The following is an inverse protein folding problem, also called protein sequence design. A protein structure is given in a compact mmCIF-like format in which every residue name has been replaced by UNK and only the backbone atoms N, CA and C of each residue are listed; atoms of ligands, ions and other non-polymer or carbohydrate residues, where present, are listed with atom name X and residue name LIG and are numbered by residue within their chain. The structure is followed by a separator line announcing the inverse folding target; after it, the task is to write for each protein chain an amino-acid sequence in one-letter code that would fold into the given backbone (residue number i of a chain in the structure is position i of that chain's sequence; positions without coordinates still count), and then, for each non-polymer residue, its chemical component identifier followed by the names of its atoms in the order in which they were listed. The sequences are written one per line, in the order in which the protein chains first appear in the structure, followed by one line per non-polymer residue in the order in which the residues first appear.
data_IF_370337032509
#
_entry.id   IF_370337032509
#
_cell.length_a   1.000
_cell.length_b   1.000
_cell.length_c   1.000
_cell.angle_alpha   90.00
_cell.angle_beta   90.00
_cell.angle_gamma   90.00
#
_symmetry.space_group_name_H-M   'P 1'
#
loop_
_entity.id
_entity.type
_entity.pdbx_description
1 polymer ?
#
# COMPACT_ATOMS: atom_id res chain seq x y z
N UNK A 1 2.55 -10.36 11.31
CA UNK A 1 3.22 -9.08 11.45
C UNK A 1 2.38 -8.12 12.09
N UNK A 2 2.97 -6.84 12.97
CA UNK A 2 1.95 -5.73 13.26
C UNK A 2 2.06 -4.78 11.68
N UNK A 3 0.94 -4.34 11.61
CA UNK A 3 0.74 -3.04 10.69
C UNK A 3 1.86 -2.15 10.62
N UNK A 4 2.54 -2.24 9.73
CA UNK A 4 3.99 -0.83 9.57
C UNK A 4 2.92 0.17 9.07
N UNK A 5 3.31 1.57 9.59
CA UNK A 5 2.85 2.59 9.04
C UNK A 5 4.61 3.59 8.69
N UNK A 6 4.24 4.05 7.74
CA UNK A 6 5.65 4.29 6.51
C UNK A 6 5.72 5.25 5.85
N UNK A 7 6.58 6.73 6.39
CA UNK A 7 6.59 8.01 6.03
C UNK A 7 7.58 8.64 5.49
N UNK A 8 8.15 7.51 5.42
CA UNK A 8 9.85 8.06 4.86
C UNK A 8 10.24 6.45 4.66
N UNK A 9 11.40 6.65 3.60
CA UNK A 9 12.27 5.49 3.16
C UNK A 9 12.49 4.39 3.92
N UNK A 10 12.33 3.20 4.10
CA UNK A 10 12.40 1.97 5.21
C UNK A 10 13.93 1.42 4.68
N UNK A 11 14.45 1.05 5.67
CA UNK A 11 15.92 0.60 5.84
C UNK A 11 16.15 -0.92 5.17
N UNK A 12 17.08 -1.05 4.37
CA UNK A 12 17.08 -2.62 3.88
C UNK A 12 16.97 -3.59 5.15
N UNK A 13 17.34 -3.69 6.26
CA UNK A 13 16.65 -4.33 7.42
C UNK A 13 15.89 -4.75 7.34
N UNK A 14 15.09 -3.55 7.46
CA UNK A 14 12.96 -3.76 7.64
C UNK A 14 12.40 -4.44 6.41
N UNK A 15 13.16 -4.05 5.71
CA UNK A 15 12.74 -5.10 3.86
C UNK A 15 13.44 -6.28 3.80
N UNK A 16 14.15 -6.75 4.51
CA UNK A 16 14.73 -7.88 4.81
C UNK A 16 13.86 -8.74 6.09
N UNK A 17 13.25 -8.00 6.93
CA UNK A 17 11.94 -8.71 8.02
C UNK A 17 11.28 -8.68 7.38
N UNK A 18 10.38 -8.24 6.44
CA UNK A 18 9.40 -8.15 5.35
C UNK A 18 9.93 -9.33 4.58
N UNK A 19 10.92 -9.58 3.75
CA UNK A 19 10.95 -11.04 2.73
C UNK A 19 11.11 -11.91 3.63
N UNK A 20 11.53 -12.32 4.88
CA UNK A 20 12.13 -13.38 6.10
C UNK A 20 10.32 -13.95 6.31
N UNK A 21 9.63 -12.58 6.78
CA UNK A 21 8.05 -12.49 7.59
C UNK A 21 7.36 -13.23 6.30
N UNK A 22 6.89 -12.80 4.95
CA UNK A 22 6.10 -13.27 4.06
C UNK A 22 6.95 -12.98 2.57
N UNK A 23 7.14 -14.23 2.60
CA UNK A 23 7.81 -14.96 1.32
C UNK A 23 6.68 -14.83 -0.03
N UNK A 24 5.38 -14.82 0.44
CA UNK A 24 5.09 -14.93 -0.97
C UNK A 24 4.37 -13.44 -1.19
N UNK A 25 3.42 -12.78 -0.44
CA UNK A 25 2.62 -11.25 -0.70
C UNK A 25 2.35 -10.74 0.32
N UNK A 26 2.72 -9.57 0.44
CA UNK A 26 2.15 -8.92 1.88
C UNK A 26 0.99 -7.72 0.93
N UNK A 27 0.30 -6.95 2.13
CA UNK A 27 -1.15 -6.22 1.72
C UNK A 27 -0.38 -4.77 1.72
N UNK A 28 -0.16 -4.25 1.11
CA UNK A 28 -0.47 -2.32 1.17
C UNK A 28 -1.28 -1.26 1.24
N UNK A 29 -1.70 -0.25 1.95
CA UNK A 29 -2.44 0.72 0.96
C UNK A 29 -1.81 1.44 1.00
N UNK A 30 -1.85 2.59 0.36
CA UNK A 30 -1.03 3.93 -0.04
C UNK A 30 -2.27 4.82 0.10
N UNK A 31 -1.71 6.13 1.05
CA UNK A 31 -2.15 7.39 0.80
C UNK A 31 -1.66 8.61 -0.51
N UNK A 32 -2.32 8.56 -1.48
CA UNK A 32 -1.40 9.17 -2.59
C UNK A 32 -1.64 10.72 -2.04
N UNK A 33 -2.48 11.25 -1.40
CA UNK A 33 -2.21 12.85 -1.10
C UNK A 33 -1.20 13.18 -0.53
N UNK A 34 -0.56 12.01 0.74
CA UNK A 34 0.07 12.25 1.88
C UNK A 34 1.25 12.02 1.59
N UNK A 35 1.55 10.99 0.45
CA UNK A 35 2.63 9.89 0.19
C UNK A 35 3.55 9.20 1.38
N UNK A 36 2.12 8.73 2.12
CA UNK A 36 2.79 7.64 2.91
C UNK A 36 2.04 6.68 2.71
N UNK A 37 2.62 5.73 3.38
CA UNK A 37 1.51 3.74 3.05
C UNK A 37 1.63 3.59 4.28
N UNK A 38 0.75 2.01 4.42
CA UNK A 38 0.51 1.21 5.48
C UNK A 38 0.91 -0.22 5.04
N UNK A 39 1.63 -0.91 5.51
CA UNK A 39 2.28 -2.21 5.10
C UNK A 39 2.50 -3.25 5.93
N UNK A 40 1.90 -4.64 5.39
CA UNK A 40 1.93 -6.16 6.50
C UNK A 40 0.45 -6.59 7.30
N UNK A 41 -0.43 -5.81 6.60
CA UNK A 41 -1.83 -6.36 7.22
C UNK A 41 -2.09 -7.49 6.14
N UNK A 42 -3.42 -8.15 7.29
CA UNK A 42 -3.17 -10.17 6.87
C UNK A 42 -4.64 -9.61 6.03
N UNK A 43 -5.31 -8.32 6.10
CA UNK A 43 -6.53 -7.98 4.89
C UNK A 43 -6.07 -6.36 4.69
N UNK A 44 -6.18 -6.34 3.42
CA UNK A 44 -6.17 -4.26 3.29
C UNK A 44 -6.59 -3.40 3.71
N UNK A 45 -7.84 -3.80 4.45
CA UNK A 45 -8.81 -2.71 5.46
C UNK A 45 -8.08 -2.56 6.28
N UNK A 46 -6.96 -3.24 7.36
CA UNK A 46 -6.38 -3.30 8.06
C UNK A 46 -5.69 -1.99 8.26
N UNK A 47 -4.57 -2.06 7.00
CA UNK A 47 -3.65 -0.86 6.40
C UNK A 47 -4.61 0.44 6.08
N UNK A 48 -5.83 -0.42 6.02
CA UNK A 48 -6.39 1.47 4.94
C UNK A 48 -6.76 1.59 6.72
N UNK A 49 -7.52 1.21 7.44
CA UNK A 49 -8.13 1.82 9.07
C UNK A 49 -6.55 2.41 10.05
N UNK A 50 -5.69 1.99 9.66
CA UNK A 50 -4.42 2.18 10.31
C UNK A 50 -4.12 3.74 9.34
N UNK A 51 -4.18 3.94 8.11
CA UNK A 51 -4.18 5.11 7.98
C UNK A 51 -5.10 6.21 7.76
N UNK A 52 -6.26 5.88 8.27
CA UNK A 52 -7.36 6.81 8.17
C UNK A 52 -7.29 7.07 10.24
N UNK A 53 -6.44 6.39 10.98
CA UNK A 53 -6.23 6.93 12.20
C UNK A 53 -5.38 7.54 12.24
N UNK A 54 -4.29 7.68 11.23
CA UNK A 54 -3.47 8.66 11.01
C UNK A 54 -3.59 10.11 10.52
N UNK A 55 -5.27 9.69 10.12
CA UNK A 55 -5.50 11.06 9.94
C UNK A 55 -5.75 10.83 7.74
N UNK A 56 -5.93 10.03 7.06
CA UNK A 56 -5.73 10.16 5.67
C UNK A 56 -7.33 10.30 5.14
N UNK A 57 -7.63 10.61 4.20
CA UNK A 57 -9.07 10.82 3.88
C UNK A 57 -9.35 9.51 2.53
N UNK A 58 -10.22 8.65 2.87
CA UNK A 58 -11.14 7.60 2.73
C UNK A 58 -10.84 7.67 0.98
N UNK A 59 -10.76 9.11 0.15
CA UNK A 59 -10.59 8.90 -1.55
C UNK A 59 -9.18 9.13 -1.83
N UNK A 60 -8.34 9.10 -1.04
CA UNK A 60 -6.81 9.46 -1.25
C UNK A 60 -6.39 7.87 -1.24
N UNK A 61 -6.83 6.82 -0.47
CA UNK A 61 -6.43 5.92 -0.06
C UNK A 61 -6.52 4.28 -0.86
N UNK A 62 -5.64 3.70 -1.37
CA UNK A 62 -5.78 2.90 -2.52
C UNK A 62 -4.72 1.39 -1.85
N UNK A 63 -5.06 1.00 -2.33
CA UNK A 63 -4.64 -0.81 -1.94
C UNK A 63 -3.61 -1.58 -3.17
N UNK A 64 -2.86 -2.35 -2.47
CA UNK A 64 -2.03 -2.95 -3.87
C UNK A 64 -1.74 -4.24 -2.84
N UNK A 65 -0.90 -5.46 -3.66
CA UNK A 65 -0.34 -6.11 -3.16
C UNK A 65 1.33 -5.87 -3.40
N UNK A 66 2.24 -6.24 -2.47
CA UNK A 66 3.52 -6.23 -2.97
C UNK A 66 4.06 -7.77 -2.73
N UNK A 67 4.82 -7.97 -3.65
CA UNK A 67 5.80 -9.27 -3.30
C UNK A 67 7.34 -8.83 -3.35
N UNK A 68 7.77 -9.54 -1.85
CA UNK A 68 8.77 -8.56 -1.31
C UNK A 68 9.52 -9.71 -2.01
N UNK A 69 9.81 -10.63 -2.60
CA UNK A 69 11.04 -11.58 -3.20
C UNK A 69 11.11 -11.47 -4.76
N UNK A 70 10.22 -10.30 -5.87
CA UNK A 70 10.64 -10.52 -6.86
C UNK A 70 10.44 -8.64 -6.72
N UNK A 71 9.87 -7.58 -6.12
CA UNK A 71 9.55 -6.60 -6.21
C UNK A 71 8.23 -6.10 -7.04
N UNK A 72 7.55 -6.90 -7.14
CA UNK A 72 6.67 -6.88 -8.22
C UNK A 72 5.35 -6.05 -7.01
N UNK A 73 4.28 -5.23 -7.49
CA UNK A 73 3.28 -4.73 -7.20
C UNK A 73 2.13 -5.48 -8.24
N UNK A 74 0.95 -5.57 -7.70
CA UNK A 74 -0.46 -5.97 -8.01
C UNK A 74 -1.22 -4.80 -7.15
N UNK A 75 -2.09 -3.95 -8.45
CA UNK A 75 -2.80 -3.05 -7.70
C UNK A 75 -4.60 -3.29 -7.85
N UNK A 76 -4.16 -4.75 -7.14
CA UNK A 76 -5.67 -5.59 -7.20
C UNK A 76 -5.98 -5.86 -5.45
N UNK A 77 -6.93 -4.69 -5.45
CA UNK A 77 -8.01 -4.77 -3.94
C UNK A 77 -9.06 -4.31 -3.76
N UNK A 78 -9.92 -5.18 -2.85
CA UNK A 78 -11.52 -4.78 -2.37
C UNK A 78 -11.50 -2.78 -2.10
N UNK A 79 -10.54 -2.58 -1.18
CA UNK A 79 -10.69 -1.40 -1.07
C UNK A 79 -10.74 -0.29 -1.41
N UNK A 80 -10.10 -0.31 -2.76
CA UNK A 80 -10.22 0.35 -4.40
C UNK A 80 -11.57 0.30 -4.76
N UNK A 81 -12.77 -0.43 -4.06
CA UNK A 81 -14.22 -0.46 -4.95
C UNK A 81 -14.45 0.63 -4.12
N UNK A 82 -14.51 1.86 -4.57
CA UNK A 82 -14.87 3.22 -3.64
C UNK A 82 -15.91 4.04 -4.57
N UNK A 83 -17.39 4.02 -4.67
CA UNK A 83 -17.93 5.20 -5.32
C UNK A 83 -17.69 6.41 -4.79
N UNK A 84 -17.97 7.49 -5.38
CA UNK A 84 -17.87 7.63 -6.75
C UNK A 84 -16.37 7.36 -7.77
N UNK A 85 -15.19 7.29 -6.64
CA UNK A 85 -14.18 7.22 -7.57
C UNK A 85 -13.76 6.31 -8.29
N UNK A 86 -13.70 4.79 -7.67
CA UNK A 86 -13.31 3.94 -8.54
C UNK A 86 -14.84 2.61 -8.43
N UNK A 87 -14.81 1.99 -9.07
CA UNK A 87 -15.85 0.61 -9.45
C UNK A 87 -14.87 -0.65 -9.52
N UNK A 88 -13.79 -0.93 -9.15
CA UNK A 88 -13.07 -1.52 -10.08
C UNK A 88 -12.00 -2.22 -8.60
N UNK A 89 -11.65 -3.23 -8.28
CA UNK A 89 -10.17 -3.65 -7.53
C UNK A 89 -9.22 -3.23 -8.27
N UNK A 90 -9.41 -2.83 -9.25
CA UNK A 90 -7.85 -2.40 -10.22
C UNK A 90 -7.59 -0.83 -9.84
N UNK A 91 -6.12 -0.23 -10.20
CA UNK A 91 -6.48 0.96 -10.22
C UNK A 91 -6.22 1.54 -11.46
N UNK A 92 -7.87 1.71 -12.22
CA UNK A 92 -7.58 1.79 -13.54
C UNK A 92 -7.26 3.57 -14.25
N UNK A 93 -7.26 4.60 -13.36
CA UNK A 93 -6.50 5.76 -12.63
C UNK A 93 -5.20 5.81 -13.16
N UNK A 94 -4.70 6.19 -14.23
CA UNK A 94 -3.26 6.18 -14.67
C UNK A 94 -3.04 7.45 -13.90
N UNK A 95 -3.01 8.40 -13.61
CA UNK A 95 -2.81 9.10 -13.04
C UNK A 95 -2.08 8.62 -11.59
N UNK A 96 -3.20 8.08 -10.89
CA UNK A 96 -3.49 7.63 -9.49
C UNK A 96 -2.29 5.99 -9.19
N UNK A 97 -2.14 5.68 -10.36
CA UNK A 97 -1.85 4.69 -10.20
C UNK A 97 -0.04 4.75 -10.28
N UNK A 98 0.45 5.56 -11.09
CA UNK A 98 1.23 6.27 -11.32
C UNK A 98 2.08 7.06 -10.04
N UNK A 99 0.74 7.89 -9.56
CA UNK A 99 1.47 8.67 -8.08
C UNK A 99 1.81 7.43 -6.76
N UNK A 100 1.10 6.63 -7.19
CA UNK A 100 1.14 4.94 -6.00
C UNK A 100 2.38 4.55 -6.51
N UNK A 101 2.77 4.16 -7.56
CA UNK A 101 3.95 3.59 -8.01
C UNK A 101 5.34 4.06 -7.08
N UNK A 102 5.01 6.01 -7.59
CA UNK A 102 6.08 6.54 -7.41
C UNK A 102 6.52 6.77 -5.97
N UNK A 103 5.61 6.57 -5.24
CA UNK A 103 5.17 6.73 -3.38
C UNK A 103 5.47 4.84 -3.29
N UNK A 104 5.67 3.99 -3.42
CA UNK A 104 5.75 2.83 -3.11
C UNK A 104 7.33 2.46 -3.50
N UNK A 105 8.18 2.90 -4.36
CA UNK A 105 9.38 2.87 -5.00
C UNK A 105 10.27 4.28 -3.99
N UNK A 106 9.49 5.15 -3.70
CA UNK A 106 9.98 6.08 -3.08
C UNK A 106 10.84 5.28 -1.40
N UNK A 107 9.18 4.42 -1.23
CA UNK A 107 9.54 4.16 0.40
C UNK A 107 10.09 2.66 0.79
N UNK A 108 9.97 2.35 -0.18
CA UNK A 108 10.52 0.66 -0.11
C UNK A 108 11.79 0.30 -0.91
N UNK A 109 11.76 1.09 -1.81
CA UNK A 109 13.25 0.65 -2.64
C UNK A 109 14.02 1.75 -2.74
#
# INVERSE_FOLDING_TARGET
MDTLLIKEKISEEVLKKIREESSAMVKLVVDVARGTLSLGCFLHIDCYEKLLEDGSQPKDLWGANFYPTDGRIDFISLVNIKPPFSRSMDITDLVVRKRLEEIIHTLLF
#
